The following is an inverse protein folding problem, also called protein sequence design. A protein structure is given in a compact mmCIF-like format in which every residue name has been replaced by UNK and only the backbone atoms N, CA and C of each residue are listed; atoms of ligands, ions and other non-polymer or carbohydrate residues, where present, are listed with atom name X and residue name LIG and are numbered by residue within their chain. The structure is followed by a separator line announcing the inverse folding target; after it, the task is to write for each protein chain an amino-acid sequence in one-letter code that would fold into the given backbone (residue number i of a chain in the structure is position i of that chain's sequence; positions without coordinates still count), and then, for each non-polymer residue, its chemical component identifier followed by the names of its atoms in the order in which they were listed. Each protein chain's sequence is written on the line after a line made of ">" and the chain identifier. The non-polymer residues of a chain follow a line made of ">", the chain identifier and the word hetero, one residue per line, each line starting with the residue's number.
data_IF_357801373235
#
_entry.id   IF_357801373235
#
_cell.length_a   1.000
_cell.length_b   1.000
_cell.length_c   1.000
_cell.angle_alpha   90.00
_cell.angle_beta   90.00
_cell.angle_gamma   90.00
#
_symmetry.space_group_name_H-M   'P 1'
#
loop_
_entity.id
_entity.type
_entity.pdbx_description
1 polymer ?
#
# COMPACT_ATOMS: atom_id res chain seq x y z
N UNK A 1 -4.10 -9.84 8.56
CA UNK A 1 -5.71 -8.61 9.03
C UNK A 1 -6.33 -8.39 10.18
N UNK A 2 -5.71 -9.04 11.83
CA UNK A 2 -6.05 -8.14 12.83
C UNK A 2 -5.84 -6.08 12.51
N UNK A 3 -4.46 -6.52 12.46
CA UNK A 3 -4.27 -4.43 12.06
C UNK A 3 -5.20 -4.14 11.58
N UNK A 4 -5.21 -4.52 10.11
CA UNK A 4 -5.98 -4.11 9.60
C UNK A 4 -7.34 -3.72 9.70
N UNK A 5 -8.48 -4.71 10.39
CA UNK A 5 -9.18 -4.25 11.06
C UNK A 5 -9.49 -3.34 11.98
N UNK A 6 -8.73 -3.33 12.26
CA UNK A 6 -8.46 -2.24 13.79
C UNK A 6 -8.10 -0.94 13.46
N UNK A 7 -7.52 -0.88 12.62
CA UNK A 7 -7.57 0.77 12.00
C UNK A 7 -8.25 1.16 11.00
N UNK A 8 -9.33 0.01 10.29
CA UNK A 8 -10.38 0.43 9.51
C UNK A 8 -11.17 0.64 10.28
N UNK A 9 -11.85 0.12 11.32
CA UNK A 9 -12.90 0.19 12.43
C UNK A 9 -12.43 1.89 12.77
N UNK A 10 -11.24 2.07 13.44
CA UNK A 10 -10.91 3.60 13.83
C UNK A 10 -11.31 4.59 12.83
N UNK A 11 -11.13 4.30 11.31
CA UNK A 11 -11.91 5.32 10.28
C UNK A 11 -13.35 5.22 10.30
N UNK A 12 -14.10 4.23 10.35
CA UNK A 12 -15.22 4.25 10.56
C UNK A 12 -15.79 4.21 11.50
N UNK A 13 -15.46 4.70 12.71
CA UNK A 13 -15.91 5.21 14.21
C UNK A 13 -15.98 6.80 13.66
N UNK A 14 -14.78 6.93 13.09
CA UNK A 14 -14.57 8.59 12.84
C UNK A 14 -15.12 9.42 12.09
N UNK A 15 -15.55 8.32 10.58
CA UNK A 15 -16.66 8.45 9.83
C UNK A 15 -17.92 8.61 10.43
N UNK A 16 -18.60 7.77 11.36
CA UNK A 16 -20.08 7.31 12.07
C UNK A 16 -20.07 8.72 13.01
N UNK A 17 -19.10 8.83 13.65
CA UNK A 17 -19.04 10.27 14.65
C UNK A 17 -19.04 11.55 13.96
N UNK A 18 -19.09 12.07 12.57
CA UNK A 18 -18.12 12.94 11.79
C UNK A 18 -17.12 13.46 12.62
N UNK A 19 -16.33 13.26 12.94
CA UNK A 19 -15.35 13.62 14.05
C UNK A 19 -14.08 14.09 12.60
N UNK A 20 -14.45 13.83 11.63
CA UNK A 20 -13.34 14.20 10.68
C UNK A 20 -11.42 14.02 10.81
N UNK A 21 -11.34 12.97 11.55
CA UNK A 21 -9.55 13.10 12.30
C UNK A 21 -8.90 12.05 11.00
N UNK A 22 -9.53 11.31 10.01
CA UNK A 22 -9.23 10.39 9.36
C UNK A 22 -9.60 10.80 8.02
N UNK A 23 -8.24 10.58 6.82
CA UNK A 23 -8.70 10.40 5.62
C UNK A 23 -9.11 8.87 5.38
N UNK A 24 -8.01 8.28 5.84
CA UNK A 24 -8.11 6.84 5.29
C UNK A 24 -7.35 5.96 5.67
N UNK A 25 -7.21 4.95 4.73
CA UNK A 25 -5.48 4.18 5.51
C UNK A 25 -4.68 4.24 4.45
N UNK A 26 -3.37 3.98 4.74
CA UNK A 26 -2.44 3.86 3.91
C UNK A 26 -1.92 2.61 4.59
N UNK A 27 -1.10 2.19 4.04
CA UNK A 27 -0.71 0.43 4.07
C UNK A 27 0.40 0.30 3.16
N UNK A 28 1.26 -0.75 3.77
CA UNK A 28 2.54 -1.15 3.14
C UNK A 28 2.78 -2.92 3.38
N UNK A 29 2.97 -3.37 2.20
CA UNK A 29 3.21 -4.78 2.05
C UNK A 29 5.04 -4.65 1.99
N UNK A 30 5.81 -5.25 3.07
CA UNK A 30 7.07 -5.32 2.84
C UNK A 30 7.79 -6.57 3.01
N UNK A 31 9.00 -6.82 2.73
CA UNK A 31 10.09 -7.83 3.45
C UNK A 31 11.12 -7.05 4.80
N UNK A 32 12.18 -7.77 4.86
CA UNK A 32 13.36 -7.42 5.22
C UNK A 32 14.45 -7.41 5.04
N UNK A 33 15.50 -7.04 4.79
CA UNK A 33 16.94 -7.16 4.11
C UNK A 33 17.82 -7.06 5.60
N UNK A 34 18.46 -8.11 6.07
CA UNK A 34 18.36 -7.82 7.38
C UNK A 34 17.67 -6.99 8.39
N UNK A 35 17.80 -6.03 9.15
CA UNK A 35 17.33 -4.84 10.00
C UNK A 35 16.59 -3.61 8.62
N UNK A 36 16.72 -3.73 7.37
CA UNK A 36 16.36 -2.86 6.69
C UNK A 36 15.09 -3.14 5.60
N UNK A 37 13.76 -2.21 5.83
CA UNK A 37 12.66 -2.17 5.57
C UNK A 37 12.88 -1.72 4.00
N UNK A 38 11.96 -3.37 3.23
CA UNK A 38 12.09 -3.16 1.51
C UNK A 38 10.82 -3.13 1.32
N UNK A 39 10.15 -1.94 1.10
CA UNK A 39 8.61 -2.16 0.63
C UNK A 39 8.39 -2.60 -0.57
N UNK A 40 7.37 -3.49 -0.62
CA UNK A 40 7.17 -4.34 -1.52
C UNK A 40 5.85 -3.76 -2.41
N UNK A 41 4.92 -3.26 -1.70
CA UNK A 41 4.37 -2.90 -2.20
C UNK A 41 3.36 -1.94 -1.39
N UNK A 42 2.57 -0.66 -1.73
CA UNK A 42 2.13 0.68 -0.98
C UNK A 42 0.64 0.78 -1.63
N UNK A 43 -0.02 1.00 -0.75
CA UNK A 43 -1.59 1.40 -1.05
C UNK A 43 -2.13 2.14 -0.42
N UNK A 44 -3.13 2.81 -0.52
CA UNK A 44 -4.60 3.73 0.37
C UNK A 44 -5.83 2.84 0.17
N UNK A 45 -7.20 3.26 1.42
CA UNK A 45 -8.36 3.17 0.93
C UNK A 45 -9.12 3.90 1.85
N UNK A 46 -9.22 4.92 0.58
CA UNK A 46 -9.99 6.03 1.51
C UNK A 46 -11.01 6.10 2.08
N UNK A 47 -11.19 6.84 3.22
CA UNK A 47 -12.34 7.06 3.88
C UNK A 47 -13.77 6.65 3.02
N UNK A 48 -13.44 7.87 1.93
CA UNK A 48 -15.26 8.44 0.93
C UNK A 48 -14.83 7.39 0.07
N UNK A 49 -16.38 6.61 -0.45
CA UNK A 49 -15.98 6.22 -1.85
C UNK A 49 -16.35 6.96 -2.78
N UNK A 50 -16.66 6.78 -4.32
CA UNK A 50 -16.77 7.83 -4.93
C UNK A 50 -17.44 8.70 -5.48
N UNK A 51 -18.52 8.64 -4.39
CA UNK A 51 -19.68 9.83 -4.25
C UNK A 51 -18.89 11.03 -3.57
N UNK A 52 -17.97 10.91 -2.45
CA UNK A 52 -17.42 11.75 -1.91
C UNK A 52 -17.65 11.84 -0.41
N UNK A 53 -18.87 11.24 -0.24
CA UNK A 53 -20.11 11.35 1.35
C UNK A 53 -20.42 9.88 1.60
N UNK A 54 -19.67 9.27 1.12
CA UNK A 54 -20.69 7.77 2.00
C UNK A 54 -19.76 7.02 2.01
N UNK A 55 -19.32 6.55 3.34
CA UNK A 55 -17.95 5.49 3.76
C UNK A 55 -17.82 4.51 2.43
N UNK A 56 -16.72 4.70 2.24
CA UNK A 56 -15.99 3.30 1.10
C UNK A 56 -16.94 2.48 1.05
N UNK A 57 -17.11 1.56 0.55
CA UNK A 57 -17.30 0.18 0.45
C UNK A 57 -16.45 -0.68 0.34
N UNK A 58 -15.55 -0.43 0.34
CA UNK A 58 -14.18 -1.10 1.43
C UNK A 58 -14.13 -1.13 2.64
N UNK A 59 -14.38 0.10 3.49
CA UNK A 59 -14.65 -0.40 4.84
C UNK A 59 -16.00 -0.60 5.42
N UNK A 60 -16.83 -0.86 4.72
CA UNK A 60 -18.14 -0.84 5.21
C UNK A 60 -18.11 -2.90 5.88
N UNK A 61 -18.21 -2.85 7.31
CA UNK A 61 -18.54 -3.81 8.07
C UNK A 61 -16.86 -4.61 8.07
N UNK A 62 -15.86 -3.49 7.96
CA UNK A 62 -14.52 -3.87 7.89
C UNK A 62 -13.79 -5.10 9.19
N UNK A 63 -14.59 -5.04 9.99
CA UNK A 63 -14.71 -5.97 11.66
C UNK A 63 -15.20 -7.64 10.79
N UNK A 64 -15.72 -7.71 9.80
CA UNK A 64 -16.45 -8.93 9.53
C UNK A 64 -16.64 -9.37 8.45
N UNK A 65 -15.71 -8.21 7.65
CA UNK A 65 -16.40 -8.50 5.86
C UNK A 65 -14.48 -9.19 5.25
N UNK A 66 -14.73 -10.43 4.91
CA UNK A 66 -13.80 -10.81 4.24
C UNK A 66 -12.84 -11.12 3.01
N UNK A 67 -13.92 -10.39 2.47
CA UNK A 67 -14.25 -10.51 1.11
C UNK A 67 -13.44 -9.00 0.26
N UNK A 68 -13.80 -7.69 0.97
CA UNK A 68 -13.32 -6.64 0.56
C UNK A 68 -12.25 -5.71 1.18
N UNK A 69 -12.57 -6.41 2.80
CA UNK A 69 -11.06 -5.98 3.40
C UNK A 69 -10.48 -5.02 3.47
N UNK A 70 -10.56 -3.76 3.29
CA UNK A 70 -10.25 -2.09 2.96
C UNK A 70 -8.67 -2.28 1.99
N UNK A 71 -9.44 -3.10 0.80
CA UNK A 71 -8.88 -3.65 -0.82
C UNK A 71 -8.03 -4.92 -0.49
N UNK A 72 -7.65 -5.20 0.49
CA UNK A 72 -7.14 -6.63 0.82
C UNK A 72 -7.51 -8.46 0.93
N UNK A 73 -9.20 -7.77 0.93
CA UNK A 73 -10.25 -9.39 1.43
C UNK A 73 -9.75 -10.53 0.19
N UNK A 74 -10.53 -11.44 0.39
CA UNK A 74 -10.48 -12.23 -0.39
C UNK A 74 -11.36 -13.09 -1.73
N UNK A 75 -12.38 -11.59 -2.07
CA UNK A 75 -13.04 -11.43 -2.90
C UNK A 75 -12.76 -11.11 -4.10
N UNK A 76 -12.94 -11.65 -5.32
CA UNK A 76 -12.30 -11.29 -6.83
C UNK A 76 -12.36 -9.41 -6.86
N UNK A 77 -11.03 -9.02 -7.28
CA UNK A 77 -11.01 -7.80 -7.59
C UNK A 77 -10.68 -6.94 -6.15
N UNK A 78 -9.70 -7.84 -5.37
CA UNK A 78 -8.96 -7.54 -4.24
C UNK A 78 -7.69 -8.05 -3.78
N UNK A 79 -6.63 -7.94 -3.09
CA UNK A 79 -5.84 -8.60 -3.46
C UNK A 79 -5.22 -9.39 -2.89
N UNK A 80 -5.88 -10.12 -1.38
CA UNK A 80 -5.72 -11.59 -1.58
C UNK A 80 -6.51 -12.27 -2.08
N UNK A 81 -7.76 -12.08 -2.74
CA UNK A 81 -8.30 -12.82 -3.61
C UNK A 81 -8.18 -13.26 -4.91
N UNK A 82 -7.51 -12.12 -5.63
CA UNK A 82 -6.92 -12.00 -7.12
C UNK A 82 -5.49 -12.85 -7.02
N UNK A 83 -4.63 -12.66 -5.96
CA UNK A 83 -3.67 -13.44 -5.72
C UNK A 83 -3.92 -14.93 -5.33
N UNK A 84 -4.88 -15.24 -4.91
CA UNK A 84 -5.33 -16.55 -4.52
C UNK A 84 -5.57 -17.65 -6.39
N UNK A 85 -6.26 -16.52 -6.60
CA UNK A 85 -6.95 -17.13 -8.00
C UNK A 85 -5.94 -17.24 -8.77
N UNK A 86 -4.80 -16.22 -8.87
CA UNK A 86 -2.92 -16.34 -9.69
C UNK A 86 -2.72 -17.61 -9.61
N UNK A 87 -2.24 -17.79 -8.24
CA UNK A 87 -1.53 -19.19 -7.22
C UNK A 87 -2.51 -20.26 -7.75
N UNK A 88 -3.85 -20.78 -7.51
CA UNK A 88 -4.17 -21.82 -7.48
C UNK A 88 -5.08 -22.22 -8.90
N UNK A 89 -5.46 -20.99 -9.35
CA UNK A 89 -6.60 -21.57 -10.46
C UNK A 89 -6.33 -21.29 -11.75
N UNK A 90 -5.28 -20.49 -11.86
CA UNK A 90 -4.78 -19.83 -12.99
C UNK A 90 -5.84 -18.71 -14.09
N UNK A 91 -6.90 -18.64 -13.15
CA UNK A 91 -7.74 -17.40 -13.46
C UNK A 91 -7.47 -15.83 -13.12
N UNK A 92 -6.67 -15.41 -12.68
CA UNK A 92 -6.54 -14.13 -11.81
C UNK A 92 -5.49 -13.32 -12.76
N UNK A 93 -5.89 -12.10 -12.67
CA UNK A 93 -5.56 -10.90 -13.20
C UNK A 93 -3.77 -10.61 -13.41
N UNK A 94 -3.58 -11.00 -14.68
CA UNK A 94 -1.86 -11.42 -15.15
C UNK A 94 -1.51 -10.07 -14.24
N UNK A 95 -1.80 -9.06 -13.28
CA UNK A 95 -0.73 -8.15 -13.14
C UNK A 95 -0.11 -9.31 -11.29
N UNK A 96 -0.59 -9.85 -11.07
CA UNK A 96 -0.80 -10.63 -9.85
C UNK A 96 0.53 -11.81 -10.56
N UNK A 97 0.93 -12.28 -11.15
CA UNK A 97 1.64 -13.51 -12.02
C UNK A 97 3.21 -12.52 -11.64
N UNK A 98 3.53 -11.69 -11.70
CA UNK A 98 4.63 -10.91 -11.36
C UNK A 98 4.82 -10.63 -10.01
N UNK A 99 3.19 -10.64 -9.24
CA UNK A 99 3.41 -10.90 -7.53
C UNK A 99 4.34 -12.31 -7.14
N UNK A 100 3.16 -13.37 -8.17
CA UNK A 100 3.87 -14.76 -7.64
C UNK A 100 5.27 -15.05 -7.70
N UNK A 101 5.62 -14.34 -8.69
CA UNK A 101 6.87 -14.42 -9.34
C UNK A 101 8.25 -13.93 -7.89
N UNK A 102 7.26 -12.68 -7.80
CA UNK A 102 8.38 -11.73 -6.87
C UNK A 102 8.25 -12.37 -5.75
N UNK A 103 7.12 -12.89 -4.61
CA UNK A 103 6.85 -13.52 -3.61
C UNK A 103 7.19 -14.71 -3.26
N UNK A 104 6.68 -15.28 -4.20
CA UNK A 104 6.85 -17.24 -3.68
C UNK A 104 7.85 -18.04 -4.76
N UNK A 105 8.86 -18.75 -3.88
CA UNK A 105 9.31 -19.41 -4.59
C UNK A 105 8.95 -20.90 -5.18
N UNK A 106 7.48 -21.38 -5.00
CA UNK A 106 6.81 -22.15 -5.47
C UNK A 106 5.31 -21.85 -4.98
N UNK A 107 4.23 -22.56 -5.75
CA UNK A 107 2.98 -21.79 -5.77
C UNK A 107 1.75 -23.22 -5.52
N UNK A 108 2.97 -24.27 -5.76
CA UNK A 108 2.33 -25.34 -5.63
C UNK A 108 3.56 -26.45 -4.71
N UNK A 109 3.46 -26.90 -3.25
CA UNK A 109 2.77 -25.99 -2.59
C UNK A 109 3.29 -24.61 -2.40
N UNK A 110 2.24 -23.54 -1.84
CA UNK A 110 2.89 -22.18 -1.83
C UNK A 110 4.02 -22.08 -1.10
N UNK A 111 5.38 -21.34 -1.39
CA UNK A 111 5.92 -20.90 -0.03
C UNK A 111 6.58 -19.90 -0.46
N UNK A 112 6.41 -19.03 0.02
CA UNK A 112 7.44 -17.57 0.18
C UNK A 112 8.91 -17.83 -0.19
N UNK A 113 9.87 -17.07 -0.91
CA UNK A 113 11.04 -16.39 -0.70
C UNK A 113 11.75 -16.45 0.38
N UNK A 114 10.70 -15.39 1.03
CA UNK A 114 10.99 -15.20 2.19
C UNK A 114 9.92 -14.02 2.90
N UNK A 115 10.14 -14.15 4.26
CA UNK A 115 8.90 -13.48 5.23
C UNK A 115 8.34 -11.96 4.89
N UNK A 116 7.01 -11.75 4.37
CA UNK A 116 6.21 -10.92 4.48
C UNK A 116 5.48 -9.86 4.83
N UNK A 117 5.63 -9.03 5.68
CA UNK A 117 5.16 -8.37 6.22
C UNK A 117 3.70 -7.15 6.17
N UNK A 118 2.97 -6.63 6.66
CA UNK A 118 2.31 -5.78 6.63
C UNK A 118 2.41 -4.93 7.28
N UNK A 119 2.20 -3.67 7.07
CA UNK A 119 2.02 -2.44 8.33
C UNK A 119 0.95 -1.50 7.47
N UNK A 120 0.08 -0.68 8.62
CA UNK A 120 -1.19 -0.41 8.45
C UNK A 120 -1.30 1.16 8.79
N UNK A 121 -1.65 1.75 8.69
CA UNK A 121 -2.29 2.93 9.42
C UNK A 121 -2.98 4.04 9.30
N UNK A 122 -4.18 4.66 9.90
CA UNK A 122 -5.43 5.44 9.32
C UNK A 122 -4.44 6.73 9.48
N UNK A 123 -4.32 7.28 8.16
CA UNK A 123 -4.10 8.55 7.84
C UNK A 123 -4.78 10.04 8.52
N UNK A 124 -4.08 10.42 10.01
CA UNK A 124 -4.74 11.81 10.07
C UNK A 124 -4.47 12.77 9.66
N UNK A 125 -5.87 13.66 9.51
CA UNK A 125 -6.02 15.07 8.93
C UNK A 125 -4.34 15.77 9.35
N UNK A 126 -3.96 16.26 8.27
CA UNK A 126 -2.57 17.20 8.65
C UNK A 126 -1.29 16.49 9.34
N UNK A 127 -1.48 15.54 9.38
CA UNK A 127 -0.20 14.55 9.25
C UNK A 127 0.79 15.18 8.58
N UNK A 128 1.91 15.66 9.05
CA UNK A 128 3.45 15.26 8.11
C UNK A 128 4.11 14.28 7.63
N UNK A 129 3.91 14.62 6.21
CA UNK A 129 4.56 13.70 4.88
C UNK A 129 5.56 12.53 5.28
N UNK A 130 6.31 12.52 3.90
CA UNK A 130 7.88 12.10 4.39
C UNK A 130 8.97 13.04 3.59
N UNK A 131 8.08 14.49 2.88
CA UNK A 131 8.71 15.71 2.71
C UNK A 131 8.33 16.73 4.30
N UNK A 132 9.79 17.24 4.57
CA UNK A 132 9.62 17.93 5.63
C UNK A 132 8.51 19.20 5.68
N UNK A 133 7.83 19.99 6.21
CA UNK A 133 6.80 20.90 6.27
C UNK A 133 5.85 20.88 5.35
N UNK A 134 5.42 19.18 4.65
CA UNK A 134 4.36 19.07 3.95
C UNK A 134 3.69 18.36 4.65
N UNK A 135 2.23 18.52 4.21
CA UNK A 135 0.99 17.57 5.04
C UNK A 135 0.27 17.13 4.03
N UNK A 136 0.48 16.38 3.20
CA UNK A 136 -0.19 15.58 1.65
C UNK A 136 -1.38 15.16 2.63
N UNK A 137 -2.83 14.94 1.57
CA UNK A 137 -3.88 14.05 1.75
C UNK A 137 -3.27 12.86 1.15
N UNK A 138 -4.08 12.12 1.65
CA UNK A 138 -3.99 10.60 1.11
C UNK A 138 -3.93 10.23 0.32
N UNK A 139 -4.83 10.75 -0.70
CA UNK A 139 -4.04 10.12 -2.22
C UNK A 139 -2.52 10.95 -2.59
N UNK A 140 -2.36 12.38 -2.26
CA UNK A 140 -0.72 12.23 -2.62
C UNK A 140 0.18 11.53 -1.74
N UNK A 141 0.24 11.24 -0.71
CA UNK A 141 0.52 11.06 0.34
C UNK A 141 0.86 8.89 -0.01
N UNK A 142 0.01 8.81 -0.85
CA UNK A 142 0.17 7.25 -1.71
C UNK A 142 1.24 7.28 -2.64
N UNK A 143 1.10 8.65 -3.77
CA UNK A 143 1.91 8.67 -4.36
C UNK A 143 3.46 9.25 -4.17
N UNK A 144 3.70 9.95 -3.05
CA UNK A 144 5.19 10.16 -2.42
C UNK A 144 5.52 9.08 -1.91
N UNK A 145 4.80 8.20 -1.36
CA UNK A 145 5.20 6.87 -0.88
C UNK A 145 5.95 6.24 -1.71
N UNK A 146 4.83 5.68 -2.60
CA UNK A 146 5.15 4.89 -4.05
C UNK A 146 6.40 5.37 -4.82
N UNK A 147 7.10 6.52 -5.04
CA UNK A 147 7.71 7.73 -5.94
C UNK A 147 8.98 6.95 -4.74
N UNK A 148 9.34 7.49 -3.63
CA UNK A 148 10.32 7.07 -3.19
C UNK A 148 10.57 5.68 -2.76
N UNK A 149 9.96 4.59 -2.78
CA UNK A 149 10.07 3.01 -3.00
C UNK A 149 10.54 2.51 -3.88
N UNK A 150 9.97 3.31 -5.15
CA UNK A 150 9.91 2.85 -6.38
C UNK A 150 11.61 3.58 -6.88
N UNK A 151 12.28 4.58 -6.16
CA UNK A 151 13.53 5.23 -6.22
C UNK A 151 14.70 4.21 -5.82
N UNK A 152 14.47 3.98 -3.58
CA UNK A 152 15.26 3.27 -3.63
C UNK A 152 15.51 1.49 -3.83
N UNK A 153 14.21 1.15 -4.55
CA UNK A 153 13.95 -0.01 -4.40
C UNK A 153 13.05 -0.68 -5.83
N UNK A 154 13.82 -0.10 -7.03
CA UNK A 154 13.36 -0.27 -7.78
C UNK A 154 12.63 -1.58 -8.54
N UNK A 155 13.45 -2.41 -8.37
CA UNK A 155 13.96 -4.30 -8.95
C UNK A 155 12.53 -5.10 -7.88
N UNK A 156 12.63 -4.10 -6.72
CA UNK A 156 11.66 -4.93 -5.55
C UNK A 156 10.56 -4.73 -5.94
N UNK A 157 9.84 -3.11 -6.14
CA UNK A 157 8.47 -2.35 -5.84
C UNK A 157 7.24 -3.53 -6.77
N UNK A 158 6.28 -3.70 -6.69
CA UNK A 158 5.17 -4.17 -7.18
C UNK A 158 4.42 -3.41 -7.14
N UNK A 159 4.34 -2.26 -7.08
CA UNK A 159 2.99 -0.98 -7.20
C UNK A 159 3.21 -1.15 -9.08
N UNK A 160 2.26 -1.15 -9.80
CA UNK A 160 2.98 -0.61 -11.13
C UNK A 160 1.57 0.54 -11.57
N UNK A 161 0.70 0.85 -10.76
CA UNK A 161 0.42 2.38 -10.64
C UNK A 161 0.62 3.12 -9.82
N UNK A 162 0.70 4.57 -10.08
CA UNK A 162 1.55 5.67 -9.16
C UNK A 162 3.25 6.03 -9.47
N UNK A 163 3.48 4.91 -10.31
CA UNK A 163 4.86 4.92 -10.71
C UNK A 163 5.55 5.71 -11.48
N UNK A 164 6.48 6.60 -11.22
CA UNK A 164 6.72 8.01 -12.21
C UNK A 164 7.03 7.14 -13.39
N UNK A 165 6.38 8.08 -14.23
CA UNK A 165 6.30 7.42 -16.09
C UNK A 165 7.82 7.32 -16.25
N UNK A 166 8.75 8.60 -16.25
CA UNK A 166 10.25 8.68 -16.31
C UNK A 166 11.15 8.90 -14.96
N UNK A 167 11.73 7.88 -14.74
CA UNK A 167 12.36 7.76 -13.50
C UNK A 167 13.63 8.59 -13.45
N UNK A 168 14.60 8.33 -14.92
CA UNK A 168 15.58 9.36 -14.51
C UNK A 168 15.01 10.87 -14.60
N UNK A 169 14.33 11.24 -15.41
CA UNK A 169 13.81 12.64 -15.25
C UNK A 169 13.11 13.03 -13.97
N UNK A 170 12.41 12.41 -13.43
CA UNK A 170 12.30 12.34 -12.10
C UNK A 170 13.26 12.87 -11.07
N UNK A 171 14.20 11.95 -10.90
CA UNK A 171 15.21 11.76 -10.29
C UNK A 171 15.98 13.19 -10.58
N UNK A 172 16.18 13.52 -11.83
CA UNK A 172 17.36 14.69 -12.04
C UNK A 172 16.38 16.25 -11.49
N UNK A 173 15.08 16.16 -11.75
CA UNK A 173 14.01 17.07 -11.07
C UNK A 173 14.08 17.58 -10.02
N UNK A 174 14.56 16.51 -9.00
CA UNK A 174 14.50 16.90 -7.55
C UNK A 174 15.89 17.10 -7.40
N UNK A 175 16.97 16.69 -8.03
CA UNK A 175 18.08 17.56 -7.19
C UNK A 175 19.26 16.05 -7.22
N UNK A 176 18.79 14.77 -7.15
CA UNK A 176 18.91 13.89 -6.67
C UNK A 176 20.34 12.77 -7.53
N UNK A 177 20.28 13.21 -8.33
CA UNK A 177 21.82 12.60 -9.39
C UNK A 177 22.99 13.67 -9.03
N UNK A 178 22.54 14.15 -7.85
CA UNK A 178 24.15 15.42 -7.34
C UNK A 178 24.15 14.85 -5.97
N UNK A 179 23.83 14.08 -5.16
CA UNK A 179 24.46 14.16 -3.69
C UNK A 179 24.44 12.15 -3.56
N UNK A 180 25.25 12.16 -3.27
CA UNK A 180 26.04 10.78 -2.85
C UNK A 180 25.80 10.06 -1.07
N UNK A 181 24.95 11.18 -0.63
CA UNK A 181 25.00 10.79 0.65
C UNK A 181 23.45 10.38 1.52
N UNK A 182 22.43 10.87 0.35
CA UNK A 182 20.74 10.24 1.17
C UNK A 182 20.10 8.46 1.46
N UNK A 183 20.50 8.91 3.00
CA UNK A 183 20.06 7.59 3.41
C UNK A 183 18.77 7.70 4.44
N UNK A 184 17.35 6.59 4.06
CA UNK A 184 16.75 6.24 5.14
C UNK A 184 16.76 7.09 6.19
N UNK A 185 17.95 6.76 7.21
CA UNK A 185 17.61 7.30 8.27
C UNK A 185 17.98 8.82 8.66
N UNK A 186 17.96 9.59 7.73
CA UNK A 186 17.11 10.66 7.13
C UNK A 186 15.84 11.43 7.43
N UNK A 187 14.92 10.33 7.39
CA UNK A 187 13.41 10.36 7.23
C UNK A 187 13.08 9.53 8.35
#
# INVERSE_FOLDING_TARGET
>A
ERRLREAGGRVVTDYDRREGRYEGLVYMMYSLDGDEVVPRYLGKCGKFGASGTDLNSNLRNVDTNDGKLARWGYGNYYHFGDLSSAAFRDDGPGKYDRWLDALFASTDPPRLREPVYFWVEPWAVGTEGPYPDTRPYLEELEYQLIGIAFELYPERLLNTEGVPANPEAYAKMRGWTDREDTRLSDF
#
